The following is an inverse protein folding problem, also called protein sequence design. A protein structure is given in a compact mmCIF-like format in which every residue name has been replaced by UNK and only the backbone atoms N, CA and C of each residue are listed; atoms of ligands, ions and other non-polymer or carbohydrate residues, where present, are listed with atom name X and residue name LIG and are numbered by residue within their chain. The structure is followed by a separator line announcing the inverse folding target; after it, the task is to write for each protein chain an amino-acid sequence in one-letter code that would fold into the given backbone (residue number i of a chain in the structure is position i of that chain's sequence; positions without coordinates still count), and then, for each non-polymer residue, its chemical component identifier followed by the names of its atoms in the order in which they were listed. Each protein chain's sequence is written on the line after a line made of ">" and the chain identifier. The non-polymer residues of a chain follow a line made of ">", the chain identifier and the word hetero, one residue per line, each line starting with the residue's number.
data_IF_434442358016
#
_entry.id   IF_434442358016
#
_cell.length_a   1.000
_cell.length_b   1.000
_cell.length_c   1.000
_cell.angle_alpha   90.00
_cell.angle_beta   90.00
_cell.angle_gamma   90.00
#
_symmetry.space_group_name_H-M   'P 1'
#
loop_
_entity.id
_entity.type
_entity.pdbx_description
1 polymer ?
#
# COMPACT_ATOMS: atom_id res chain seq x y z
N UNK A 1 20.18 10.15 -10.59
CA UNK A 1 19.43 9.14 -10.90
C UNK A 1 18.91 9.19 -12.36
N UNK A 2 19.28 7.66 -13.08
CA UNK A 2 19.28 7.81 -14.43
C UNK A 2 17.56 7.48 -14.63
N UNK A 3 17.58 7.23 -15.80
CA UNK A 3 16.12 7.42 -16.53
C UNK A 3 15.58 6.02 -15.93
N UNK A 4 16.35 5.09 -15.79
CA UNK A 4 15.94 3.48 -15.44
C UNK A 4 15.25 3.51 -14.03
N UNK A 5 16.37 3.98 -13.12
CA UNK A 5 15.86 4.18 -11.33
C UNK A 5 15.02 5.07 -11.37
N UNK A 6 14.68 5.51 -11.94
CA UNK A 6 13.29 6.85 -11.81
C UNK A 6 12.15 5.98 -12.16
N UNK A 7 11.69 4.84 -13.22
CA UNK A 7 11.03 4.37 -13.62
C UNK A 7 10.67 3.10 -12.60
N UNK A 8 11.83 2.82 -11.93
CA UNK A 8 11.61 1.53 -10.97
C UNK A 8 11.19 2.32 -9.78
N UNK A 9 11.45 3.37 -9.57
CA UNK A 9 11.01 4.76 -8.58
C UNK A 9 9.30 4.40 -8.74
N UNK A 10 8.79 5.19 -9.78
CA UNK A 10 7.48 5.40 -10.22
C UNK A 10 6.41 3.89 -9.81
N UNK A 11 6.98 3.09 -10.52
CA UNK A 11 6.34 1.68 -10.15
C UNK A 11 6.35 1.49 -8.53
N UNK A 12 7.63 1.47 -8.16
CA UNK A 12 7.27 0.99 -6.50
C UNK A 12 6.52 2.05 -5.76
N UNK A 13 6.32 3.18 -5.76
CA UNK A 13 5.59 4.37 -5.72
C UNK A 13 3.99 3.96 -5.98
N UNK A 14 4.00 3.24 -6.98
CA UNK A 14 2.79 2.88 -7.67
C UNK A 14 1.91 1.79 -6.85
N UNK A 15 3.15 0.65 -6.46
CA UNK A 15 2.50 -0.58 -5.50
C UNK A 15 1.98 0.37 -4.41
N UNK A 16 3.29 0.81 -3.92
CA UNK A 16 2.31 1.69 -2.30
C UNK A 16 1.43 2.04 -2.21
N UNK A 17 0.96 2.91 -3.61
CA UNK A 17 -0.47 3.49 -3.75
C UNK A 17 -1.69 2.73 -3.55
N UNK A 18 -1.73 1.26 -4.26
CA UNK A 18 -2.80 0.67 -4.47
C UNK A 18 -3.62 0.56 -2.80
N UNK A 19 -2.42 -0.25 -1.72
CA UNK A 19 -3.22 -0.55 0.14
C UNK A 19 -3.63 0.78 -0.10
N UNK A 20 -3.00 2.06 -0.09
CA UNK A 20 -3.57 3.45 0.34
C UNK A 20 -4.73 3.41 0.05
N UNK A 21 -5.33 3.21 -1.35
CA UNK A 21 -6.26 3.42 -1.86
C UNK A 21 -7.54 2.77 -1.74
N UNK A 22 -7.08 1.26 -1.12
CA UNK A 22 -8.27 0.47 -0.75
C UNK A 22 -8.00 0.36 0.68
N UNK A 23 -7.63 1.46 1.71
CA UNK A 23 -8.18 1.35 2.92
C UNK A 23 -8.63 2.74 2.73
N UNK A 24 -8.20 4.00 2.07
CA UNK A 24 -9.62 4.79 2.24
C UNK A 24 -10.93 4.65 1.75
N UNK A 25 -10.90 4.12 0.73
CA UNK A 25 -12.37 3.17 0.31
C UNK A 25 -13.05 2.69 1.35
N UNK A 26 -12.15 1.50 2.07
CA UNK A 26 -13.00 0.90 2.66
C UNK A 26 -13.44 1.86 4.41
N UNK A 27 -12.33 2.88 4.38
CA UNK A 27 -12.91 3.79 5.33
C UNK A 27 -14.16 4.49 5.52
N UNK A 28 -14.21 4.96 3.99
CA UNK A 28 -15.79 5.47 3.71
C UNK A 28 -16.83 4.55 3.54
N UNK A 29 -16.44 3.15 3.42
CA UNK A 29 -17.45 2.01 3.76
C UNK A 29 -18.31 1.67 4.48
N UNK A 30 -17.39 2.01 5.98
CA UNK A 30 -17.65 2.21 7.28
C UNK A 30 -18.18 3.27 7.74
N UNK A 31 -17.51 4.71 7.25
CA UNK A 31 -18.61 5.67 7.17
C UNK A 31 -20.36 5.42 6.73
N UNK A 32 -20.42 5.07 5.27
CA UNK A 32 -21.44 4.67 5.30
C UNK A 32 -22.57 3.81 6.06
N UNK A 33 -21.89 2.45 6.79
CA UNK A 33 -21.96 1.90 7.57
C UNK A 33 -22.66 2.13 8.82
N UNK A 34 -21.78 3.34 9.33
CA UNK A 34 -22.39 3.58 10.53
C UNK A 34 -23.44 4.82 10.39
N UNK A 35 -23.83 4.98 9.42
CA UNK A 35 -25.01 6.14 9.14
C UNK A 35 -26.51 5.56 8.57
N UNK A 36 -25.57 3.66 8.40
CA UNK A 36 -26.91 3.05 7.86
C UNK A 36 -26.89 3.00 7.23
N UNK A 37 -26.06 3.67 5.84
CA UNK A 37 -26.71 3.22 4.29
C UNK A 37 -26.09 1.86 3.67
N UNK A 38 -25.29 0.88 4.48
CA UNK A 38 -25.11 -0.01 4.39
C UNK A 38 -24.97 -0.79 5.48
N UNK A 39 -25.46 -2.25 5.29
CA UNK A 39 -25.38 -2.48 6.28
C UNK A 39 -23.83 -3.33 7.14
N UNK A 40 -24.10 -2.99 8.63
CA UNK A 40 -23.00 -3.47 9.47
C UNK A 40 -22.16 -4.19 9.57
N UNK A 41 -22.44 -5.64 8.71
CA UNK A 41 -21.09 -6.73 8.28
C UNK A 41 -20.19 -6.20 7.44
N UNK A 42 -20.84 -4.90 6.38
CA UNK A 42 -19.70 -4.96 5.00
C UNK A 42 -18.81 -3.52 6.29
N UNK A 43 -19.23 -3.12 7.46
CA UNK A 43 -18.24 -2.10 8.05
C UNK A 43 -17.73 -3.45 8.87
N UNK A 44 -17.45 -4.38 9.07
CA UNK A 44 -16.59 -5.66 9.94
C UNK A 44 -15.61 -5.93 8.55
N UNK A 45 -16.23 -6.69 7.50
CA UNK A 45 -15.15 -6.68 6.05
C UNK A 45 -14.32 -5.78 5.87
N UNK A 46 -15.14 -4.31 6.12
CA UNK A 46 -14.03 -3.18 5.77
C UNK A 46 -12.84 -3.03 6.60
N UNK A 47 -13.23 -3.26 7.55
CA UNK A 47 -11.89 -3.20 9.08
C UNK A 47 -11.16 -4.55 8.46
N UNK A 48 -11.19 -5.16 8.18
CA UNK A 48 -10.60 -6.59 7.99
C UNK A 48 -9.72 -6.15 6.64
N UNK A 49 -10.49 -5.42 5.85
CA UNK A 49 -9.69 -5.51 4.62
C UNK A 49 -8.84 -4.01 4.50
N UNK A 50 -8.97 -3.06 5.68
CA UNK A 50 -8.13 -1.74 6.40
C UNK A 50 -7.15 -2.97 7.13
N UNK A 51 -6.55 -3.64 7.88
CA UNK A 51 -6.00 -4.27 8.57
C UNK A 51 -4.67 -4.99 7.49
N UNK A 52 -5.38 -5.51 6.49
CA UNK A 52 -4.73 -5.96 5.40
C UNK A 52 -4.10 -5.23 4.13
N UNK A 53 -4.70 -4.11 3.98
CA UNK A 53 -4.49 -3.07 3.27
C UNK A 53 -2.86 -2.10 3.82
N UNK A 54 -3.00 -2.06 5.30
CA UNK A 54 -2.27 -1.57 6.28
C UNK A 54 -0.98 -2.32 6.33
N UNK A 55 -0.71 -3.85 6.46
CA UNK A 55 0.22 -4.21 6.16
C UNK A 55 0.50 -4.69 4.81
N UNK A 56 0.19 -4.77 4.19
CA UNK A 56 0.59 -4.86 2.26
C UNK A 56 1.01 -3.59 2.14
N UNK A 57 0.44 -2.35 2.73
CA UNK A 57 1.11 -1.39 2.59
C UNK A 57 2.64 -1.11 3.42
N UNK A 58 3.03 -1.56 4.45
CA UNK A 58 3.77 -1.56 5.04
C UNK A 58 5.51 -2.70 4.71
N UNK A 59 4.40 -4.19 3.63
CA UNK A 59 5.51 -5.07 2.77
C UNK A 59 5.98 -3.75 1.97
N UNK A 60 4.91 -3.71 1.04
CA UNK A 60 5.49 -3.40 0.21
C UNK A 60 6.41 -1.87 -0.27
N UNK A 61 6.31 -1.28 1.27
CA UNK A 61 7.41 0.14 1.31
C UNK A 61 8.83 -0.75 2.04
N UNK A 62 8.56 -1.54 2.50
CA UNK A 62 10.19 -2.49 3.00
C UNK A 62 10.75 -3.03 1.91
N UNK A 63 10.09 -3.77 0.98
CA UNK A 63 10.38 -4.05 -0.35
C UNK A 63 11.00 -2.69 -1.20
N UNK A 64 10.15 -1.47 -0.96
CA UNK A 64 10.85 0.11 -1.71
C UNK A 64 12.27 -0.27 -1.17
N UNK A 65 12.49 0.27 -0.08
CA UNK A 65 13.29 0.39 0.91
C UNK A 65 14.74 -0.32 0.55
N UNK A 66 14.50 -2.10 0.28
CA UNK A 66 15.31 -3.22 0.23
C UNK A 66 15.90 -3.20 -1.65
N UNK A 67 15.02 -2.50 -2.16
CA UNK A 67 15.11 -2.25 -3.62
C UNK A 67 16.43 -1.25 -3.60
N UNK A 68 16.00 -0.35 -3.20
CA UNK A 68 16.99 1.27 -3.10
C UNK A 68 17.80 1.15 -2.18
N UNK A 69 18.40 0.14 -1.40
CA UNK A 69 19.61 -0.03 -0.53
C UNK A 69 20.59 -0.02 -1.46
N UNK A 70 21.62 1.03 -0.91
CA UNK A 70 22.85 0.82 -1.56
C UNK A 70 23.85 -0.52 -1.13
N UNK A 71 23.53 -1.00 -0.32
CA UNK A 71 24.77 -1.89 -0.14
C UNK A 71 24.70 -3.26 -0.44
N UNK A 72 23.67 -3.34 -1.59
CA UNK A 72 23.94 -4.53 -2.93
C UNK A 72 24.38 -4.30 -3.72
N UNK A 73 24.72 -3.06 -4.41
CA UNK A 73 25.42 -2.91 -5.13
C UNK A 73 27.09 -3.09 -5.00
N UNK A 74 27.66 -3.88 -4.41
CA UNK A 74 28.80 -4.11 -4.13
C UNK A 74 29.69 -4.36 -5.62
N UNK A 75 30.10 -4.01 -6.29
CA UNK A 75 30.86 -3.84 -7.23
C UNK A 75 31.90 -4.72 -6.89
N UNK A 76 31.96 -6.64 -7.26
CA UNK A 76 32.67 -7.28 -7.51
C UNK A 76 34.00 -6.55 -9.05
N UNK A 77 34.58 -6.30 -8.67
CA UNK A 77 36.02 -5.69 -9.81
C UNK A 77 37.19 -5.75 -8.62
#
# INVERSE_FOLDING_TARGET
>A
MDQQQFAQLQLAVHEARRPLNRITMQAELIKLALEGAVPKEKALNALDKIIAGSKDCSDSLSELVAQFNPDQNGHAE
#
